data_IF_559066068492
#
_entry.id   IF_559066068492
#
_cell.length_a   1.000
_cell.length_b   1.000
_cell.length_c   1.000
_cell.angle_alpha   90.00
_cell.angle_beta   90.00
_cell.angle_gamma   90.00
#
_symmetry.space_group_name_H-M   'P 1'
#
loop_
_entity.id
_entity.type
_entity.pdbx_description
1 polymer ?
#
# COMPACT_ATOMS: atom_id res chain seq x y z
N UNK A 1 21.07 8.00 6.87
CA UNK A 1 20.58 9.21 6.81
C UNK A 1 19.13 8.74 7.43
N UNK A 2 17.88 9.40 8.19
CA UNK A 2 17.37 8.91 8.82
C UNK A 2 16.05 9.39 8.38
N UNK A 3 15.06 8.31 8.13
CA UNK A 3 13.75 8.33 7.43
C UNK A 3 12.89 9.53 7.68
N UNK A 4 11.87 9.89 6.98
CA UNK A 4 11.37 11.40 7.40
C UNK A 4 10.98 11.35 8.64
N UNK A 5 11.16 12.36 8.92
CA UNK A 5 10.29 12.26 10.26
C UNK A 5 8.40 12.52 10.24
N UNK A 6 7.52 11.77 11.10
CA UNK A 6 6.16 11.78 10.96
C UNK A 6 5.50 13.31 10.61
N UNK A 7 5.77 13.93 11.05
CA UNK A 7 5.87 15.05 10.63
C UNK A 7 5.90 16.15 9.33
N UNK A 8 7.18 15.83 9.26
CA UNK A 8 7.24 15.98 7.41
C UNK A 8 6.21 15.06 6.64
N UNK A 9 6.51 14.25 6.66
CA UNK A 9 5.62 12.89 5.91
C UNK A 9 3.92 13.74 6.19
N UNK A 10 3.50 13.96 7.19
CA UNK A 10 2.54 14.58 7.30
C UNK A 10 2.03 15.93 6.34
N UNK A 11 2.96 17.01 6.60
CA UNK A 11 2.74 18.04 5.56
C UNK A 11 3.00 17.85 4.16
N UNK A 12 3.44 16.82 3.55
CA UNK A 12 3.26 16.73 2.35
C UNK A 12 2.09 15.72 1.86
N UNK A 13 1.39 15.13 3.01
CA UNK A 13 0.27 14.71 2.67
C UNK A 13 -0.94 15.43 3.28
N UNK A 14 -1.20 15.92 1.55
CA UNK A 14 -2.51 16.88 1.23
C UNK A 14 -3.82 16.15 1.20
N UNK A 15 -4.61 16.85 1.63
CA UNK A 15 -6.56 16.16 1.46
C UNK A 15 -6.67 15.40 0.23
N UNK A 16 -7.06 14.97 0.24
CA UNK A 16 -7.91 14.06 -0.94
C UNK A 16 -9.43 14.07 -0.58
N UNK A 17 -9.79 14.36 -2.08
CA UNK A 17 -11.20 14.13 -1.91
C UNK A 17 -11.46 12.38 -2.91
N UNK A 18 -12.63 11.74 -2.47
CA UNK A 18 -12.89 10.51 -3.30
C UNK A 18 -13.46 10.95 -4.74
N UNK A 19 -13.37 10.03 -5.56
CA UNK A 19 -14.28 10.28 -7.12
C UNK A 19 -15.77 9.85 -6.75
N UNK A 20 -16.70 10.58 -6.87
CA UNK A 20 -17.88 9.77 -7.02
C UNK A 20 -18.27 8.89 -7.62
N UNK A 21 -18.36 7.46 -7.59
CA UNK A 21 -19.09 5.97 -8.17
C UNK A 21 -20.51 6.49 -9.35
N UNK A 22 -21.20 7.52 -9.13
CA UNK A 22 -22.48 7.70 -9.80
C UNK A 22 -23.26 6.95 -9.20
N UNK A 23 -22.89 5.35 -8.51
CA UNK A 23 -23.62 4.13 -8.05
C UNK A 23 -24.89 4.53 -7.03
N UNK A 24 -25.72 4.17 -7.02
CA UNK A 24 -26.52 4.06 -5.84
C UNK A 24 -26.55 2.86 -5.08
N UNK A 25 -26.21 2.79 -4.05
CA UNK A 25 -26.03 1.80 -2.81
C UNK A 25 -27.22 0.43 -3.28
N UNK A 26 -26.59 -0.66 -4.06
CA UNK A 26 -27.89 -1.52 -3.82
C UNK A 26 -27.74 -3.24 -2.36
N UNK A 27 -28.49 -4.04 -2.98
CA UNK A 27 -28.47 -4.97 -1.93
C UNK A 27 -28.59 -5.00 -0.34
N UNK A 28 -28.85 -5.92 0.30
CA UNK A 28 -29.54 -6.19 1.77
C UNK A 28 -28.84 -7.48 2.61
N UNK A 29 -27.91 -7.17 3.55
CA UNK A 29 -27.38 -8.68 4.41
C UNK A 29 -28.64 -9.45 4.47
N UNK A 30 -28.07 -10.73 3.98
CA UNK A 30 -29.64 -11.90 4.16
C UNK A 30 -28.86 -12.18 5.93
N UNK A 31 -27.77 -11.79 6.62
CA UNK A 31 -27.70 -12.31 7.97
C UNK A 31 -26.35 -10.94 8.37
N UNK A 32 -26.22 -11.50 9.91
CA UNK A 32 -25.29 -10.49 10.46
C UNK A 32 -23.54 -10.54 9.45
N UNK A 33 -23.25 -9.67 9.95
CA UNK A 33 -21.80 -9.75 9.34
C UNK A 33 -20.98 -9.66 11.13
N UNK A 34 -20.17 -10.71 10.81
CA UNK A 34 -19.44 -10.73 12.07
C UNK A 34 -18.14 -10.45 11.94
N UNK A 35 -17.55 -10.55 10.56
CA UNK A 35 -16.03 -10.08 10.04
C UNK A 35 -16.69 -9.11 8.82
N UNK A 36 -15.11 -8.21 8.85
CA UNK A 36 -15.28 -7.61 7.33
C UNK A 36 -13.48 -7.45 7.26
N UNK A 37 -13.22 -7.76 6.06
CA UNK A 37 -11.93 -7.78 5.16
C UNK A 37 -11.73 -6.46 4.51
N UNK A 38 -10.92 -5.67 4.48
CA UNK A 38 -10.59 -4.16 3.62
C UNK A 38 -9.98 -4.66 3.09
N UNK A 39 -10.24 -3.81 1.99
CA UNK A 39 -8.88 -3.56 0.72
C UNK A 39 -8.12 -2.31 1.36
N UNK A 40 -7.00 -1.95 1.18
CA UNK A 40 -6.46 -0.21 1.75
C UNK A 40 -6.57 0.93 0.70
N UNK A 41 -6.09 0.52 -0.88
CA UNK A 41 -6.06 1.50 -1.78
C UNK A 41 -7.48 1.32 -2.26
N UNK A 42 -8.06 2.88 -2.35
CA UNK A 42 -8.98 3.26 -2.40
C UNK A 42 -10.64 2.73 -2.11
N UNK A 43 -10.08 2.09 -0.62
CA UNK A 43 -10.92 1.59 -0.02
C UNK A 43 -11.21 1.98 1.81
N UNK A 44 -10.06 2.07 2.06
CA UNK A 44 -9.75 2.80 3.57
C UNK A 44 -8.98 3.74 2.97
N UNK A 45 -7.64 4.32 2.36
CA UNK A 45 -7.21 5.50 2.09
C UNK A 45 -7.35 6.15 0.89
N UNK A 46 -7.54 7.33 0.07
CA UNK A 46 -7.75 7.45 -1.21
C UNK A 46 -5.99 6.99 -1.38
N UNK A 47 -6.38 6.79 -2.95
CA UNK A 47 -5.10 6.86 -3.72
C UNK A 47 -4.96 7.56 -4.98
N UNK A 48 -4.18 8.55 -4.89
CA UNK A 48 -4.55 9.50 -6.27
C UNK A 48 -3.45 8.58 -7.52
N UNK A 49 -3.03 7.72 -6.96
CA UNK A 49 -2.09 7.15 -8.43
C UNK A 49 -3.21 5.88 -9.12
N UNK A 50 -3.97 5.06 -8.48
CA UNK A 50 -5.32 4.49 -8.88
C UNK A 50 -4.68 3.14 -9.49
N UNK A 51 -3.32 3.52 -9.93
CA UNK A 51 -2.92 2.24 -11.13
C UNK A 51 -1.62 2.43 -11.35
N UNK A 52 -0.18 2.35 -11.64
CA UNK A 52 1.01 2.06 -12.24
C UNK A 52 0.62 3.09 -13.17
N UNK A 53 -0.18 2.91 -14.00
CA UNK A 53 -0.23 3.93 -15.83
C UNK A 53 -0.69 5.48 -14.94
N UNK A 54 -1.43 5.71 -13.93
CA UNK A 54 -1.90 6.72 -13.59
C UNK A 54 -0.55 7.50 -12.61
N UNK A 55 0.18 7.10 -11.59
CA UNK A 55 1.16 7.29 -11.51
C UNK A 55 2.97 7.49 -12.23
N UNK A 56 2.47 6.66 -13.21
CA UNK A 56 2.86 7.20 -14.44
C UNK A 56 3.01 8.58 -15.15
N UNK A 57 1.86 8.72 -15.57
CA UNK A 57 1.55 9.99 -15.81
C UNK A 57 1.48 11.19 -14.91
N UNK A 58 1.47 10.99 -13.31
CA UNK A 58 2.04 12.18 -12.86
C UNK A 58 3.42 12.61 -12.63
N UNK A 59 3.83 11.46 -12.55
CA UNK A 59 5.54 11.67 -12.36
C UNK A 59 6.36 12.32 -13.99
N UNK A 60 5.46 12.13 -14.95
CA UNK A 60 5.60 12.72 -15.64
C UNK A 60 6.25 14.63 -15.34
N UNK A 61 5.53 14.88 -14.95
CA UNK A 61 6.00 15.95 -13.55
C UNK A 61 7.15 15.94 -12.99
N UNK A 62 8.41 15.60 -13.48
CA UNK A 62 9.82 14.98 -13.09
C UNK A 62 10.36 15.44 -11.70
N UNK A 63 9.67 17.18 -11.68
CA UNK A 63 10.51 17.40 -10.47
C UNK A 63 10.99 16.72 -9.17
N UNK A 64 9.54 16.16 -8.73
CA UNK A 64 9.72 15.60 -7.34
C UNK A 64 10.63 14.39 -7.21
N UNK A 65 10.92 13.77 -8.22
CA UNK A 65 11.70 12.65 -8.23
C UNK A 65 13.16 13.23 -8.52
N UNK A 66 13.58 14.12 -9.62
CA UNK A 66 14.50 15.02 -9.57
C UNK A 66 14.95 15.10 -7.87
N UNK A 67 14.23 16.17 -7.24
CA UNK A 67 14.75 16.35 -5.68
C UNK A 67 15.29 15.44 -5.16
N UNK A 68 13.99 13.67 -4.82
CA UNK A 68 14.59 12.98 -3.96
C UNK A 68 15.74 12.57 -4.65
N UNK A 69 15.86 12.18 -5.90
CA UNK A 69 17.47 11.82 -6.63
C UNK A 69 18.76 12.55 -5.93
N UNK A 70 18.49 14.04 -5.97
CA UNK A 70 19.64 14.68 -5.33
C UNK A 70 19.57 14.80 -3.98
N UNK A 71 18.70 14.48 -3.22
CA UNK A 71 18.27 14.22 -2.06
C UNK A 71 19.06 13.15 -1.29
N UNK A 72 19.08 11.71 -2.21
CA UNK A 72 19.90 10.77 -1.98
C UNK A 72 21.08 10.92 -2.02
N UNK A 73 21.81 11.83 -3.02
CA UNK A 73 23.06 11.73 -3.91
C UNK A 73 23.40 10.54 -5.10
N UNK A 74 22.17 10.88 -5.63
CA UNK A 74 21.87 9.57 -7.11
C UNK A 74 22.00 10.19 -8.07
N UNK A 75 22.89 10.32 -9.26
CA UNK A 75 23.57 10.92 -10.04
C UNK A 75 23.16 10.36 -11.17
N UNK A 76 21.78 10.55 -11.01
CA UNK A 76 21.10 9.88 -12.64
C UNK A 76 19.79 10.49 -12.63
N UNK A 77 19.08 10.57 -14.13
CA UNK A 77 17.92 11.66 -14.36
C UNK A 77 16.77 10.43 -13.70
N UNK A 78 15.52 11.35 -13.39
CA UNK A 78 14.51 10.34 -13.34
C UNK A 78 14.17 9.81 -14.46
N UNK A 79 14.35 10.14 -15.46
CA UNK A 79 13.87 9.33 -16.86
C UNK A 79 14.41 7.90 -16.38
N UNK A 80 15.97 7.94 -16.78
CA UNK A 80 16.42 6.23 -16.59
C UNK A 80 16.03 5.51 -15.72
N UNK A 81 15.76 6.61 -13.97
CA UNK A 81 15.11 5.57 -13.39
C UNK A 81 14.02 5.40 -13.38
N UNK A 82 12.93 5.84 -13.85
CA UNK A 82 11.85 5.63 -13.51
C UNK A 82 11.71 4.25 -14.97
N UNK A 83 12.85 4.08 -15.96
CA UNK A 83 12.04 3.07 -16.47
C UNK A 83 13.56 1.94 -16.32
N UNK A 84 14.30 2.08 -15.58
CA UNK A 84 14.93 0.63 -15.10
C UNK A 84 14.08 0.26 -14.13
N UNK A 85 12.92 1.42 -13.22
CA UNK A 85 12.26 0.83 -12.01
C UNK A 85 11.18 0.11 -12.71
N UNK A 86 10.92 0.78 -13.72
CA UNK A 86 9.56 -0.42 -14.76
C UNK A 86 10.13 -1.64 -15.33
N UNK A 87 11.29 -2.00 -15.97
CA UNK A 87 11.73 -2.89 -16.47
C UNK A 87 12.11 -3.77 -15.29
N UNK A 88 13.00 -3.51 -14.08
CA UNK A 88 13.02 -4.33 -13.12
C UNK A 88 12.01 -4.77 -12.45
N UNK A 89 10.54 -4.29 -12.36
CA UNK A 89 9.30 -4.85 -11.73
C UNK A 89 9.31 -5.51 -12.83
N UNK A 90 8.98 -5.57 -14.68
CA UNK A 90 8.75 -6.64 -15.43
C UNK A 90 10.13 -7.91 -15.15
N UNK A 91 10.87 -7.83 -15.03
CA UNK A 91 11.49 -9.00 -15.31
C UNK A 91 11.20 -9.74 -13.75
N UNK A 92 11.28 -8.92 -12.57
CA UNK A 92 10.96 -9.41 -11.53
C UNK A 92 9.96 -10.40 -11.41
N UNK A 93 8.76 -9.68 -12.10
CA UNK A 93 7.58 -10.38 -12.35
C UNK A 93 7.22 -11.88 -13.19
N UNK A 94 8.24 -11.76 -14.55
CA UNK A 94 8.85 -12.47 -15.25
C UNK A 94 9.48 -13.97 -14.99
N UNK A 95 10.36 -13.29 -14.03
CA UNK A 95 11.19 -14.57 -13.18
C UNK A 95 10.57 -15.16 -12.33
N UNK A 96 9.28 -14.80 -11.47
CA UNK A 96 8.50 -15.57 -10.66
C UNK A 96 7.39 -16.29 -11.70
N UNK A 97 6.91 -15.63 -12.38
CA UNK A 97 6.20 -16.48 -12.97
C UNK A 97 6.62 -17.75 -13.78
N UNK A 98 7.47 -17.78 -14.09
CA UNK A 98 8.68 -18.25 -14.77
C UNK A 98 8.37 -19.66 -13.56
N UNK A 99 9.06 -19.66 -12.02
CA UNK A 99 8.35 -20.43 -11.53
C UNK A 99 7.46 -21.09 -10.65
N UNK A 100 5.97 -21.12 -11.81
CA UNK A 100 4.72 -21.42 -11.57
C UNK A 100 3.98 -20.43 -10.43
N UNK A 101 4.48 -18.99 -10.11
CA UNK A 101 3.37 -18.24 -9.50
C UNK A 101 2.73 -17.46 -10.40
N UNK A 102 1.74 -17.69 -10.20
CA UNK A 102 0.92 -16.93 -10.72
C UNK A 102 0.74 -15.43 -9.58
N UNK A 103 0.47 -14.12 -10.20
CA UNK A 103 0.06 -13.18 -9.27
C UNK A 103 1.18 -12.81 -8.92
N UNK A 104 2.51 -12.87 -9.00
CA UNK A 104 3.92 -12.73 -8.23
C UNK A 104 3.53 -11.20 -7.89
N UNK A 105 4.00 -10.99 -5.93
CA UNK A 105 4.77 -9.43 -5.42
C UNK A 105 5.69 -9.96 -5.94
N UNK A 106 6.81 -7.95 -5.69
CA UNK A 106 7.98 -7.82 -5.76
C UNK A 106 8.24 -7.26 -4.61
N UNK A 107 9.68 -7.26 -4.10
CA UNK A 107 10.14 -6.89 -3.12
C UNK A 107 10.87 -5.67 -4.08
N UNK A 108 10.37 -4.20 -3.19
CA UNK A 108 10.46 -3.38 -3.90
C UNK A 108 10.90 -2.38 -3.58
N UNK A 109 11.91 -2.76 -2.20
CA UNK A 109 13.41 -2.32 -1.62
C UNK A 109 14.38 -2.91 -1.89
N UNK A 110 13.99 -4.40 -2.98
CA UNK A 110 15.56 -4.93 -3.36
C UNK A 110 15.76 -4.57 -4.78
N UNK A 111 14.89 -4.21 -5.61
CA UNK A 111 14.56 -3.39 -6.66
C UNK A 111 14.84 -1.80 -6.71
N UNK A 112 14.63 -1.05 -5.73
CA UNK A 112 15.19 -0.13 -5.26
C UNK A 112 16.73 -0.07 -5.10
N UNK A 113 17.10 -0.70 -4.22
CA UNK A 113 18.72 -1.11 -4.15
C UNK A 113 19.50 -1.76 -5.72
N UNK A 114 18.84 -2.15 -6.39
CA UNK A 114 19.56 -2.17 -7.77
C UNK A 114 19.50 -1.18 -8.69
N UNK A 115 18.52 0.18 -8.49
CA UNK A 115 17.96 0.51 -9.52
C UNK A 115 18.71 1.86 -9.07
N UNK A 116 19.09 2.29 -7.73
CA UNK A 116 19.12 3.36 -7.45
C UNK A 116 21.20 3.64 -7.48
N UNK A 117 21.43 2.23 -6.75
CA UNK A 117 22.65 1.89 -6.30
C UNK A 117 22.89 2.24 -4.73
N UNK A 118 22.28 2.09 -4.19
CA UNK A 118 22.05 2.48 -2.69
C UNK A 118 22.49 0.91 -1.96
N UNK A 119 23.68 1.55 -0.67
CA UNK A 119 24.45 0.14 -0.88
C UNK A 119 23.62 0.00 0.72
N UNK A 120 22.38 0.37 0.87
CA UNK A 120 21.84 -0.42 2.27
C UNK A 120 20.45 -0.48 2.01
N UNK A 121 19.59 -1.67 2.44
CA UNK A 121 18.38 -1.71 2.36
C UNK A 121 17.41 -0.52 3.39
N UNK A 122 18.30 -0.36 4.65
CA UNK A 122 17.53 0.60 4.89
C UNK A 122 17.24 2.02 4.17
N UNK A 123 18.69 2.21 3.32
CA UNK A 123 18.48 4.00 2.55
C UNK A 123 17.53 3.06 1.86
N UNK A 124 17.64 2.45 0.55
CA UNK A 124 16.48 1.77 -0.04
C UNK A 124 14.92 1.85 0.62
N UNK A 125 14.85 1.54 1.62
CA UNK A 125 13.74 1.50 2.25
C UNK A 125 13.43 3.29 2.20
N UNK A 126 13.85 3.83 2.62
CA UNK A 126 13.89 5.04 3.08
C UNK A 126 13.39 6.15 1.51
N UNK A 127 14.11 5.57 0.65
CA UNK A 127 13.69 6.24 -0.39
C UNK A 127 12.58 5.63 -0.99
N UNK A 128 12.05 4.14 -0.74
CA UNK A 128 11.08 3.97 -1.54
C UNK A 128 9.84 4.44 -0.85
N UNK A 129 9.94 5.24 0.31
CA UNK A 129 8.64 5.67 1.13
C UNK A 129 8.16 7.15 0.67
N UNK A 130 9.18 7.69 0.68
CA UNK A 130 9.90 9.25 0.01
C UNK A 130 9.38 9.20 -1.56
N UNK A 131 9.78 8.31 -2.44
CA UNK A 131 9.11 8.29 -3.39
C UNK A 131 7.78 7.53 -3.83
N UNK A 132 7.14 7.10 -2.45
CA UNK A 132 5.77 6.45 -2.82
C UNK A 132 4.97 7.65 -2.41
N UNK A 133 5.17 8.55 -1.71
CA UNK A 133 5.04 9.53 -1.27
C UNK A 133 4.53 10.68 -1.95
N UNK A 134 5.22 10.41 -3.32
CA UNK A 134 5.28 11.67 -4.30
C UNK A 134 4.39 11.25 -5.35
N UNK A 135 4.23 9.65 -5.36
CA UNK A 135 4.20 9.02 -6.70
C UNK A 135 2.67 8.77 -6.43
N UNK A 136 2.37 8.13 -5.17
CA UNK A 136 1.08 7.61 -5.16
C UNK A 136 0.23 8.55 -3.93
N UNK A 137 0.23 9.76 -3.95
CA UNK A 137 -0.55 10.80 -2.48
C UNK A 137 -1.56 9.65 -2.36
N UNK A 138 -1.88 10.06 -0.54
CA UNK A 138 -3.01 9.24 -0.37
C UNK A 138 -3.34 10.22 1.17
N UNK A 139 -4.76 10.13 1.16
CA UNK A 139 -5.33 10.38 2.26
C UNK A 139 -6.61 9.35 2.74
N UNK A 140 -6.62 9.35 4.02
CA UNK A 140 -7.90 8.25 4.59
C UNK A 140 -9.08 8.80 3.58
N UNK A 141 -10.27 7.82 3.66
CA UNK A 141 -11.54 8.12 2.92
C UNK A 141 -12.03 8.48 4.32
N UNK A 142 -13.38 9.28 4.10
CA UNK A 142 -14.40 10.21 4.69
C UNK A 142 -14.70 9.64 5.20
N UNK A 143 -15.01 9.60 6.52
CA UNK A 143 -15.55 8.92 8.07
C UNK A 143 -15.25 7.82 8.33
N UNK A 144 -13.90 7.59 7.96
CA UNK A 144 -13.36 6.00 8.11
C UNK A 144 -13.00 6.19 9.85
N UNK A 145 -12.32 7.01 10.68
CA UNK A 145 -12.20 6.67 12.32
C UNK A 145 -13.35 6.59 12.70
N UNK A 146 -14.77 6.96 12.38
CA UNK A 146 -15.96 6.76 12.65
C UNK A 146 -16.75 5.31 12.50
N UNK A 147 -16.46 4.59 11.22
CA UNK A 147 -16.67 3.53 10.60
C UNK A 147 -15.78 2.74 11.37
N UNK A 148 -14.85 2.65 11.70
CA UNK A 148 -13.62 1.90 12.62
C UNK A 148 -14.24 2.03 13.64
N UNK A 149 -14.00 2.77 14.33
CA UNK A 149 -15.39 2.63 15.51
C UNK A 149 -15.98 1.74 15.69
N UNK A 150 -17.30 2.36 15.12
CA UNK A 150 -18.62 1.46 15.10
C UNK A 150 -18.65 -0.12 14.70
N UNK A 151 -17.57 -0.75 14.09
CA UNK A 151 -17.17 -1.90 13.67
C UNK A 151 -16.84 -2.50 15.03
N UNK A 152 -15.67 -1.84 15.75
CA UNK A 152 -15.37 -2.06 17.00
C UNK A 152 -16.73 -2.23 18.48
N UNK A 153 -17.72 -1.30 18.45
CA UNK A 153 -18.24 -1.23 19.28
C UNK A 153 -19.71 -2.68 18.70
N UNK A 154 -19.55 -2.71 17.52
CA UNK A 154 -20.67 -3.91 17.41
C UNK A 154 -19.67 -5.14 17.60
N UNK A 155 -18.43 -5.27 17.83
CA UNK A 155 -17.84 -6.58 17.68
C UNK A 155 -17.70 -7.75 16.74
N UNK A 156 -17.29 -6.56 15.43
CA UNK A 156 -17.34 -7.07 14.14
C UNK A 156 -15.44 -6.96 13.83
N UNK A 157 -15.13 -8.40 13.70
CA UNK A 157 -13.81 -8.44 13.71
C UNK A 157 -13.21 -7.97 12.54
N UNK A 158 -12.02 -6.84 12.48
CA UNK A 158 -12.11 -6.32 11.13
C UNK A 158 -9.86 -7.01 10.98
N UNK A 159 -10.18 -6.94 9.36
CA UNK A 159 -9.15 -7.66 8.73
C UNK A 159 -8.30 -6.60 7.15
N UNK A 160 -7.72 -7.06 6.76
CA UNK A 160 -6.78 -6.05 5.61
C UNK A 160 -6.41 -7.40 4.65
N UNK A 161 -6.76 -7.41 3.64
CA UNK A 161 -6.58 -8.03 2.54
C UNK A 161 -6.04 -6.67 1.74
N UNK A 162 -4.85 -6.48 1.22
CA UNK A 162 -4.32 -5.78 0.11
C UNK A 162 -2.98 -5.94 -0.42
N UNK A 163 -2.91 -5.63 -1.77
CA UNK A 163 -2.07 -5.92 -2.34
C UNK A 163 -1.10 -4.03 -2.24
N UNK A 164 -0.08 -4.56 -1.48
CA UNK A 164 0.54 -3.53 -0.46
C UNK A 164 1.89 -3.88 -0.28
N UNK A 165 2.43 -2.93 -0.81
CA UNK A 165 4.17 -2.43 0.07
C UNK A 165 4.68 -2.91 1.34
N UNK A 166 5.72 -2.41 2.14
CA UNK A 166 6.04 -2.39 3.55
C UNK A 166 5.82 -1.17 4.42
N UNK A 167 5.44 -0.48 3.39
CA UNK A 167 5.35 1.04 4.01
C UNK A 167 3.61 1.24 4.00
N UNK A 168 2.82 0.41 3.56
CA UNK A 168 1.23 0.72 3.41
C UNK A 168 0.42 0.48 5.26
N UNK A 169 1.67 -0.31 5.76
CA UNK A 169 1.30 -0.12 7.29
C UNK A 169 1.66 1.00 7.98
N UNK A 170 2.21 1.81 7.25
CA UNK A 170 3.05 3.13 8.10
C UNK A 170 1.62 4.06 7.76
N UNK A 171 0.64 4.01 6.83
CA UNK A 171 -0.04 4.93 6.58
C UNK A 171 -0.73 4.83 7.95
N UNK A 172 -1.23 4.40 8.55
CA UNK A 172 -2.37 4.47 10.35
C UNK A 172 -1.70 4.74 11.12
N UNK A 173 0.25 4.86 11.02
CA UNK A 173 0.59 5.86 12.16
C UNK A 173 0.53 7.02 11.74
N UNK A 174 0.81 7.37 10.02
CA UNK A 174 0.86 8.84 9.71
C UNK A 174 -0.19 9.52 9.72
N UNK A 175 -1.60 8.67 9.75
CA UNK A 175 -2.88 9.68 9.77
C UNK A 175 -3.81 9.60 11.35
N UNK A 176 -3.19 8.25 11.96
CA UNK A 176 -3.74 8.03 13.03
C UNK A 176 -3.19 8.15 14.46
N UNK A 177 -2.11 7.83 14.48
CA UNK A 177 -1.14 7.68 15.73
C UNK A 177 -1.33 6.26 16.12
N UNK A 178 -1.17 5.70 15.11
CA UNK A 178 -2.14 4.22 15.85
C UNK A 178 -1.08 3.27 14.37
N UNK A 179 -0.86 1.61 14.77
CA UNK A 179 -0.72 0.65 13.69
C UNK A 179 -2.29 0.09 13.55
N UNK A 180 -2.52 -0.27 12.67
CA UNK A 180 -3.47 -1.36 12.58
C UNK A 180 -4.34 -1.66 13.57
N UNK A 181 -3.72 -2.46 14.59
CA UNK A 181 -4.05 -3.28 15.47
C UNK A 181 -4.87 -2.21 16.82
N UNK A 182 -4.31 -1.14 17.04
CA UNK A 182 -4.54 -0.20 17.94
C UNK A 182 -5.83 0.62 17.64
N UNK A 183 -6.15 0.59 16.02
CA UNK A 183 -7.87 0.97 15.27
C UNK A 183 -8.64 -0.14 15.61
N UNK A 184 -8.01 -1.35 15.88
CA UNK A 184 -9.34 -2.11 16.48
C UNK A 184 -9.01 -3.53 15.36
N UNK A 185 -7.98 -3.71 14.11
CA UNK A 185 -7.55 -4.56 13.25
C UNK A 185 -7.27 -5.85 14.15
N UNK A 186 -7.47 -7.12 13.49
CA UNK A 186 -6.78 -8.28 14.44
C UNK A 186 -5.90 -8.35 13.28
N UNK A 187 -4.67 -8.47 14.38
CA UNK A 187 -3.11 -8.86 13.96
C UNK A 187 -3.11 -10.46 12.99
N UNK A 188 -3.53 -11.15 13.57
CA UNK A 188 -3.92 -12.36 12.13
C UNK A 188 -4.52 -12.19 11.08
N UNK A 189 -5.33 -11.17 10.87
CA UNK A 189 -6.37 -11.01 9.67
C UNK A 189 -5.53 -9.68 8.95
N UNK A 190 -4.11 -9.46 9.14
CA UNK A 190 -3.42 -8.20 8.50
C UNK A 190 -2.71 -9.47 7.15
N UNK A 191 -3.23 -9.53 5.87
CA UNK A 191 -2.84 -10.06 4.74
C UNK A 191 -2.54 -9.12 3.73
N UNK A 192 -1.19 -8.74 3.93
CA UNK A 192 -0.19 -7.77 3.00
C UNK A 192 0.43 -8.37 2.05
N UNK A 193 0.37 -7.93 0.50
CA UNK A 193 0.86 -9.02 -0.82
C UNK A 193 2.26 -9.35 -0.60
N UNK A 194 2.94 -8.48 0.39
CA UNK A 194 4.09 -8.28 0.03
C UNK A 194 5.21 -9.58 1.34
N UNK A 195 4.62 -9.80 2.07
CA UNK A 195 4.58 -10.63 3.37
C UNK A 195 4.66 -11.82 2.49
N UNK A 196 3.76 -12.30 1.56
CA UNK A 196 3.10 -13.57 0.70
C UNK A 196 4.05 -13.80 -0.29
N UNK A 197 4.50 -12.59 -1.46
CA UNK A 197 4.76 -12.61 -2.57
C UNK A 197 4.28 -12.80 -3.61
N UNK A 198 2.63 -13.09 -2.93
CA UNK A 198 1.37 -12.89 -3.91
C UNK A 198 0.39 -11.41 -3.91
N UNK A 199 0.17 -11.49 -5.07
CA UNK A 199 -0.44 -10.27 -5.30
C UNK A 199 -2.47 -10.31 -5.66
N UNK A 200 -3.19 -10.31 -5.07
CA UNK A 200 -4.34 -10.00 -5.83
C UNK A 200 -4.36 -9.96 -7.18
N UNK A 201 -5.12 -11.05 -7.78
CA UNK A 201 -6.40 -11.84 -7.61
C UNK A 201 -6.09 -13.24 -7.25
N UNK A 202 -4.75 -13.70 -6.89
CA UNK A 202 -4.20 -14.56 -6.45
C UNK A 202 -5.17 -15.36 -4.99
N UNK A 203 -5.48 -16.34 -4.85
CA UNK A 203 -6.61 -16.69 -4.04
C UNK A 203 -5.31 -17.26 -2.68
N UNK A 204 -4.31 -16.82 -2.31
CA UNK A 204 -3.28 -17.38 -1.22
C UNK A 204 -3.97 -16.68 -0.41
N UNK A 205 -4.13 -15.19 -0.36
CA UNK A 205 -4.60 -14.09 0.60
C UNK A 205 -5.67 -14.45 1.22
N UNK A 206 -6.84 -14.91 0.27
CA UNK A 206 -8.37 -14.98 1.03
C UNK A 206 -8.26 -16.53 0.93
N UNK A 207 -7.37 -17.31 0.80
CA UNK A 207 -7.72 -18.96 1.73
C UNK A 207 -6.88 -18.68 2.41
N UNK A 208 -5.81 -17.99 3.27
CA UNK A 208 -5.18 -17.81 4.78
C UNK A 208 -6.36 -17.27 5.30
N UNK A 209 -6.57 -15.79 4.86
CA UNK A 209 -7.85 -15.07 5.53
C UNK A 209 -9.23 -16.03 6.22
N UNK A 210 -9.48 -17.08 5.13
CA UNK A 210 -10.34 -17.80 5.05
C UNK A 210 -10.21 -18.62 6.73
N UNK A 211 -9.18 -19.32 6.39
CA UNK A 211 -8.38 -20.26 6.87
C UNK A 211 -8.34 -19.91 8.95
N UNK A 212 -8.09 -18.28 9.49
CA UNK A 212 -7.80 -17.67 10.27
C UNK A 212 -9.43 -17.62 10.89
N UNK A 213 -10.24 -16.66 9.98
CA UNK A 213 -11.83 -16.93 10.67
C UNK A 213 -12.33 -18.29 10.70
N UNK A 214 -12.22 -19.27 10.34
CA UNK A 214 -12.84 -20.56 10.84
C UNK A 214 -12.08 -21.23 12.11
N UNK A 215 -10.90 -20.86 12.00
CA UNK A 215 -9.99 -21.22 13.00
C UNK A 215 -10.65 -20.72 14.56
N UNK A 216 -11.06 -19.28 14.05
CA UNK A 216 -11.32 -18.28 15.16
C UNK A 216 -12.84 -18.32 15.76
N UNK A 217 -14.17 -18.94 14.75
CA UNK A 217 -14.95 -18.72 14.95
C UNK A 217 -16.13 -17.46 14.64
N UNK A 218 -15.26 -16.94 13.33
CA UNK A 218 -16.00 -15.28 13.51
C UNK A 218 -16.46 -15.27 12.05
#
# INVERSE_FOLDING_TARGET
>A
MRMLAKADIRRRLQPLAPLPTGLTPRGALRAPVRSVLFDVYGTLFISASGDIDAARNRMSGRSGLEILLRKHHIARSATEVLQDLYAAVEAAHAATKKSGVQHPEVDIVRIWQAVTGLDSRSRAKDFAVEFEIIANPVYPMPHLPVVLKYLVEKNVAMGIISNAQFYTPLLFDWFFDAEPEGLGFRPDLLFFSYRFGRAKPSPVLFESAARVLNQTGV
#
